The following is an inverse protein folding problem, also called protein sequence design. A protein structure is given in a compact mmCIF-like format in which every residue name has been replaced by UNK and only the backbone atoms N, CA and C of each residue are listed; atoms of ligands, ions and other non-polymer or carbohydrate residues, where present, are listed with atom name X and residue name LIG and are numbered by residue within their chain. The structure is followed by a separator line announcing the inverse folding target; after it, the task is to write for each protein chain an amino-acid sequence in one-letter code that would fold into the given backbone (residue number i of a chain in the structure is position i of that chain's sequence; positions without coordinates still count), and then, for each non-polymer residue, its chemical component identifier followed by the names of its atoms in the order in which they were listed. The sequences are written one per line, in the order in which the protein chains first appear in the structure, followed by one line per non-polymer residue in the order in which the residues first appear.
data_IF_733089583241
#
_entry.id   IF_733089583241
#
_cell.length_a   1.000
_cell.length_b   1.000
_cell.length_c   1.000
_cell.angle_alpha   90.00
_cell.angle_beta   90.00
_cell.angle_gamma   90.00
#
_symmetry.space_group_name_H-M   'P 1'
#
loop_
_entity.id
_entity.type
_entity.pdbx_description
1 polymer ?
#
# COMPACT_ATOMS: atom_id res chain seq x y z
N UNK A 1 33.02 21.85 27.08
CA UNK A 1 31.21 22.53 26.86
C UNK A 1 31.35 21.41 25.92
N UNK A 2 30.04 21.38 24.98
CA UNK A 2 29.94 20.96 23.64
C UNK A 2 29.36 22.32 23.62
N UNK A 3 29.81 23.25 22.22
CA UNK A 3 29.34 24.24 22.02
C UNK A 3 27.93 23.99 21.26
N UNK A 4 26.87 25.43 21.36
CA UNK A 4 25.79 25.27 20.77
C UNK A 4 25.67 24.66 19.28
N UNK A 5 26.67 25.17 18.48
CA UNK A 5 26.51 24.89 17.50
C UNK A 5 26.92 23.17 16.96
N UNK A 6 27.35 22.38 18.23
CA UNK A 6 27.15 20.95 17.82
C UNK A 6 26.00 20.02 18.35
N UNK A 7 25.10 20.58 18.87
CA UNK A 7 23.99 20.18 19.12
C UNK A 7 23.09 20.14 17.96
N UNK A 8 22.69 20.92 17.07
CA UNK A 8 21.83 21.21 16.18
C UNK A 8 22.43 20.65 14.38
N UNK A 9 23.46 19.76 14.33
CA UNK A 9 23.89 19.18 13.49
C UNK A 9 22.96 17.89 12.88
N UNK A 10 23.19 17.46 11.68
CA UNK A 10 22.35 17.08 10.87
C UNK A 10 23.21 15.49 11.60
N UNK A 11 24.53 15.05 11.78
CA UNK A 11 25.16 14.08 12.54
C UNK A 11 24.50 14.25 13.53
N UNK A 12 24.02 15.16 14.85
CA UNK A 12 23.91 15.00 16.10
C UNK A 12 22.54 14.18 16.06
N UNK A 13 21.43 14.58 15.41
CA UNK A 13 20.20 14.28 14.80
C UNK A 13 20.24 12.46 14.50
N UNK A 14 21.70 12.11 13.51
CA UNK A 14 21.31 10.82 13.18
C UNK A 14 22.05 10.06 13.96
N UNK A 15 23.30 10.22 15.02
CA UNK A 15 23.25 9.79 16.10
C UNK A 15 22.22 9.39 17.03
N UNK A 16 21.78 10.20 17.59
CA UNK A 16 20.34 10.08 17.86
C UNK A 16 19.35 8.78 18.17
N UNK A 17 18.95 9.26 16.34
CA UNK A 17 18.25 8.41 15.59
C UNK A 17 18.91 6.82 15.83
N UNK A 18 20.43 6.60 15.66
CA UNK A 18 20.99 5.50 15.81
C UNK A 18 21.14 4.83 17.18
N UNK A 19 21.10 5.63 18.33
CA UNK A 19 20.87 5.13 19.51
C UNK A 19 19.39 4.82 20.22
N UNK A 20 18.66 5.32 18.96
CA UNK A 20 17.06 4.94 19.50
C UNK A 20 16.80 3.68 18.91
N UNK A 21 17.43 3.52 18.15
CA UNK A 21 16.92 2.13 17.22
C UNK A 21 17.84 0.85 18.11
N UNK A 22 19.21 1.56 18.79
CA UNK A 22 19.98 0.09 19.74
C UNK A 22 19.10 0.04 20.87
N UNK A 23 18.85 1.06 21.20
CA UNK A 23 17.43 1.14 22.85
C UNK A 23 16.46 0.45 22.88
N UNK A 24 15.45 0.69 21.73
CA UNK A 24 14.25 0.52 21.65
C UNK A 24 13.93 -0.88 21.12
N UNK A 25 14.59 -2.01 20.84
CA UNK A 25 14.49 -3.35 20.22
C UNK A 25 13.41 -3.29 19.79
N UNK A 26 13.24 -1.96 18.57
CA UNK A 26 12.08 -2.11 17.67
C UNK A 26 12.26 -3.24 16.58
N UNK A 27 10.86 -3.69 16.36
CA UNK A 27 10.96 -4.87 15.30
C UNK A 27 10.35 -3.86 14.38
N UNK A 28 11.38 -4.05 13.37
CA UNK A 28 11.69 -3.42 11.70
C UNK A 28 9.95 -3.42 12.02
N UNK A 29 9.83 -2.33 10.28
CA UNK A 29 8.76 -3.05 8.97
C UNK A 29 9.13 -4.29 8.88
N UNK A 30 7.78 -4.78 8.38
CA UNK A 30 7.78 -6.40 7.26
C UNK A 30 8.46 -5.95 6.34
N UNK A 31 7.79 -4.90 5.63
CA UNK A 31 8.38 -4.33 4.06
C UNK A 31 9.71 -4.18 3.95
N UNK A 32 10.45 -3.66 5.13
CA UNK A 32 12.17 -3.82 5.36
C UNK A 32 12.41 -5.23 4.75
N UNK A 33 12.07 -6.12 5.24
CA UNK A 33 12.56 -7.51 5.02
C UNK A 33 12.28 -8.18 3.92
N UNK A 34 11.38 -7.92 3.08
CA UNK A 34 10.43 -8.38 2.05
C UNK A 34 11.28 -7.89 0.48
N UNK A 35 11.34 -6.29 0.95
CA UNK A 35 12.30 -4.96 0.34
C UNK A 35 13.28 -4.57 0.34
N UNK A 36 14.42 -5.02 0.32
CA UNK A 36 15.69 -4.80 1.00
C UNK A 36 16.04 -3.31 0.33
N UNK A 37 16.33 -2.50 1.35
CA UNK A 37 16.92 -0.89 0.35
C UNK A 37 18.20 -0.91 -0.32
N UNK A 38 17.96 -0.24 -1.58
CA UNK A 38 18.73 -0.03 -2.41
C UNK A 38 19.11 1.30 -2.75
N UNK A 39 20.19 1.81 -3.12
CA UNK A 39 20.92 2.94 -3.43
C UNK A 39 21.40 2.91 -4.39
N UNK A 40 20.15 3.89 -5.70
CA UNK A 40 20.67 4.06 -7.12
C UNK A 40 21.39 6.05 -6.92
N UNK A 41 22.22 6.48 -7.98
CA UNK A 41 22.75 7.50 -8.22
C UNK A 41 21.54 7.71 -9.60
N UNK A 42 21.11 9.01 -9.21
CA UNK A 42 20.11 9.38 -10.78
C UNK A 42 18.57 9.48 -9.90
N UNK A 43 17.60 9.79 -10.80
CA UNK A 43 16.14 9.58 -10.99
C UNK A 43 15.17 9.23 -11.65
N UNK A 44 16.17 8.75 -13.39
CA UNK A 44 15.17 7.72 -13.83
C UNK A 44 15.71 6.40 -13.47
N UNK A 45 14.75 5.51 -13.50
CA UNK A 45 14.57 4.12 -13.25
C UNK A 45 14.26 3.54 -14.82
N UNK A 46 15.85 3.42 -15.76
CA UNK A 46 15.51 2.61 -16.68
C UNK A 46 15.41 1.06 -16.26
N UNK A 47 13.99 0.38 -15.52
CA UNK A 47 14.78 -1.06 -15.12
C UNK A 47 13.55 -1.67 -15.06
N UNK A 48 13.34 -2.75 -14.93
CA UNK A 48 13.17 -4.11 -16.12
C UNK A 48 12.09 -4.57 -14.82
N UNK A 49 10.49 -4.55 -15.48
CA UNK A 49 9.71 -5.84 -15.36
C UNK A 49 10.28 -6.72 -15.57
N UNK A 50 10.63 -7.03 -14.45
CA UNK A 50 11.52 -8.84 -15.20
C UNK A 50 10.39 -10.01 -14.18
N UNK A 51 9.19 -10.40 -15.23
CA UNK A 51 8.84 -11.59 -14.99
C UNK A 51 9.38 -13.15 -14.51
N UNK A 52 9.93 -13.57 -13.60
CA UNK A 52 10.68 -14.71 -13.30
C UNK A 52 9.85 -15.71 -14.00
N UNK A 53 9.38 -15.85 -15.81
CA UNK A 53 8.31 -16.58 -16.41
C UNK A 53 8.91 -17.99 -15.94
N UNK A 54 8.31 -19.27 -15.84
CA UNK A 54 8.47 -20.68 -15.49
C UNK A 54 9.93 -21.08 -16.82
N UNK A 55 10.69 -22.11 -16.40
CA UNK A 55 11.36 -22.82 -17.03
C UNK A 55 10.91 -23.43 -18.03
N UNK A 56 11.04 -22.78 -19.60
CA UNK A 56 10.56 -23.34 -21.22
C UNK A 56 11.34 -24.06 -21.50
N UNK A 57 10.58 -25.06 -21.52
CA UNK A 57 11.27 -26.59 -22.36
C UNK A 57 12.09 -25.69 -23.52
N UNK A 58 13.38 -26.00 -23.82
CA UNK A 58 14.09 -26.02 -25.66
C UNK A 58 13.28 -26.78 -26.62
N UNK A 59 12.99 -26.36 -27.41
CA UNK A 59 12.10 -27.12 -28.50
C UNK A 59 13.01 -27.57 -29.35
N UNK A 60 12.73 -29.11 -29.91
CA UNK A 60 13.49 -29.90 -30.91
C UNK A 60 13.71 -29.38 -31.91
N UNK A 61 14.87 -29.26 -32.34
CA UNK A 61 15.48 -28.40 -33.18
C UNK A 61 16.26 -29.90 -34.19
N UNK A 62 15.96 -29.84 -35.78
CA UNK A 62 16.25 -30.78 -36.51
C UNK A 62 17.74 -30.43 -36.61
N UNK A 63 18.84 -31.43 -36.35
CA UNK A 63 20.28 -31.46 -36.92
C UNK A 63 20.48 -30.28 -38.34
N UNK A 64 21.40 -29.29 -38.12
CA UNK A 64 21.50 -28.50 -38.94
C UNK A 64 20.40 -27.42 -39.71
N UNK A 65 19.34 -27.04 -38.84
CA UNK A 65 18.73 -25.92 -38.16
C UNK A 65 18.77 -25.27 -37.63
N UNK A 66 18.74 -23.61 -38.36
CA UNK A 66 19.17 -22.38 -37.46
C UNK A 66 18.08 -22.31 -36.30
N UNK A 67 18.48 -21.67 -34.56
CA UNK A 67 17.98 -21.83 -33.67
C UNK A 67 16.69 -20.50 -33.57
N UNK A 68 15.99 -21.15 -33.60
CA UNK A 68 14.61 -20.17 -33.29
C UNK A 68 15.10 -19.08 -32.47
N UNK A 69 14.93 -17.70 -32.47
CA UNK A 69 15.16 -16.74 -31.44
C UNK A 69 13.91 -17.01 -30.86
N UNK A 70 13.97 -17.20 -29.29
CA UNK A 70 13.21 -16.71 -28.24
C UNK A 70 13.17 -15.56 -28.25
N UNK A 71 11.64 -15.00 -27.54
CA UNK A 71 11.12 -13.58 -27.36
C UNK A 71 11.59 -13.11 -25.77
N UNK A 72 12.11 -12.26 -25.47
CA UNK A 72 12.84 -12.06 -24.18
C UNK A 72 11.84 -11.82 -23.01
N UNK A 73 11.40 -12.64 -22.25
CA UNK A 73 10.67 -12.28 -21.16
C UNK A 73 10.33 -10.76 -21.06
N UNK A 74 8.84 -10.35 -20.97
CA UNK A 74 8.74 -9.19 -21.42
C UNK A 74 9.15 -7.84 -20.14
N UNK A 75 10.29 -7.39 -20.46
CA UNK A 75 10.85 -6.14 -19.97
C UNK A 75 10.04 -4.82 -20.62
N UNK A 76 8.71 -4.55 -20.04
CA UNK A 76 7.98 -3.09 -20.11
C UNK A 76 8.41 -2.37 -19.60
N UNK A 77 9.74 -1.45 -19.91
CA UNK A 77 9.75 -0.48 -18.79
C UNK A 77 8.59 0.38 -19.03
N UNK A 78 8.06 0.69 -17.55
CA UNK A 78 7.54 2.46 -17.44
C UNK A 78 8.67 3.12 -17.17
N UNK A 79 8.83 4.47 -17.90
CA UNK A 79 9.89 5.54 -17.11
C UNK A 79 8.58 6.21 -16.23
N UNK A 80 8.89 6.30 -15.00
CA UNK A 80 8.54 7.09 -14.17
C UNK A 80 9.37 7.52 -13.45
N UNK A 81 9.17 9.00 -12.84
CA UNK A 81 9.72 9.38 -12.28
C UNK A 81 9.76 9.08 -10.54
N UNK A 82 10.47 8.99 -9.78
CA UNK A 82 10.49 8.58 -8.31
C UNK A 82 9.81 9.47 -7.90
N UNK A 83 9.11 9.51 -6.79
CA UNK A 83 8.22 10.55 -5.64
C UNK A 83 9.22 11.51 -4.83
N UNK A 84 9.52 12.28 -4.59
CA UNK A 84 9.77 13.18 -3.60
C UNK A 84 9.14 13.78 -2.46
N UNK A 85 9.96 13.35 -1.27
CA UNK A 85 9.01 13.20 -0.22
C UNK A 85 9.78 14.38 1.10
N UNK A 86 9.15 15.65 1.61
CA UNK A 86 10.53 16.15 2.24
C UNK A 86 9.24 16.80 3.47
N UNK A 87 9.76 16.45 4.63
CA UNK A 87 9.11 17.72 5.97
C UNK A 87 10.10 18.36 6.49
N UNK A 88 9.43 19.43 7.68
CA UNK A 88 10.68 20.16 8.36
C UNK A 88 9.49 20.40 8.95
N UNK A 89 10.70 21.17 10.60
CA UNK A 89 10.25 22.07 11.39
C UNK A 89 10.87 22.80 11.86
N UNK A 90 10.55 23.94 12.52
CA UNK A 90 11.73 25.23 12.44
C UNK A 90 12.06 24.94 13.84
N UNK A 91 13.13 25.54 14.53
CA UNK A 91 13.51 25.52 16.21
C UNK A 91 13.51 26.84 16.01
N UNK A 92 12.28 27.57 17.24
CA UNK A 92 12.48 29.32 17.26
C UNK A 92 13.16 29.46 18.03
N UNK A 93 13.28 30.71 17.91
CA UNK A 93 14.44 31.69 18.86
C UNK A 93 14.04 31.80 20.02
N UNK A 94 12.90 31.57 20.49
CA UNK A 94 12.36 30.96 22.27
C UNK A 94 12.97 30.16 22.57
N UNK A 95 12.84 28.76 21.96
CA UNK A 95 13.46 27.76 22.10
C UNK A 95 15.03 27.50 22.22
N UNK A 96 15.66 28.20 21.53
CA UNK A 96 17.00 28.68 21.75
C UNK A 96 17.33 29.75 23.12
N UNK A 97 16.33 30.53 23.45
CA UNK A 97 17.12 31.30 24.72
C UNK A 97 16.54 30.49 25.81
N UNK A 98 15.52 29.67 25.82
CA UNK A 98 15.53 28.63 26.99
C UNK A 98 16.66 27.72 26.97
N UNK A 99 17.49 27.17 26.16
CA UNK A 99 18.93 26.16 25.77
C UNK A 99 19.90 27.09 26.44
N UNK A 100 19.65 28.61 25.87
CA UNK A 100 21.04 29.34 26.40
C UNK A 100 21.33 29.73 27.72
N UNK A 101 20.15 29.25 28.64
CA UNK A 101 20.31 30.07 29.68
C UNK A 101 20.20 29.04 30.57
N UNK A 102 20.56 27.79 29.71
CA UNK A 102 20.48 26.73 30.23
C UNK A 102 22.13 26.06 30.34
N UNK A 103 22.92 26.88 29.88
CA UNK A 103 24.21 26.49 29.18
C UNK A 103 25.05 27.42 30.67
N UNK A 104 24.15 28.56 31.30
CA UNK A 104 25.13 29.24 31.91
C UNK A 104 24.19 28.61 33.61
N UNK A 105 23.49 28.10 33.82
CA UNK A 105 22.82 27.48 35.33
C UNK A 105 22.71 26.03 34.47
N UNK A 106 22.90 25.01 35.60
CA UNK A 106 22.57 23.70 35.85
C UNK A 106 21.44 22.99 35.83
N UNK A 107 20.08 23.52 35.22
CA UNK A 107 18.84 24.10 34.88
C UNK A 107 18.22 22.20 34.79
N UNK A 108 17.45 21.75 35.40
CA UNK A 108 16.38 20.66 34.94
C UNK A 108 15.90 20.64 33.89
N UNK A 109 15.93 22.34 33.77
CA UNK A 109 14.31 22.26 32.85
C UNK A 109 14.61 22.19 30.89
N UNK A 110 16.00 21.76 30.56
CA UNK A 110 16.51 22.32 29.62
C UNK A 110 16.53 20.94 28.55
N UNK A 111 16.78 19.92 29.76
CA UNK A 111 16.69 18.71 28.90
C UNK A 111 15.35 17.73 28.43
N UNK A 112 14.67 18.14 28.95
CA UNK A 112 13.17 18.00 27.70
C UNK A 112 13.04 18.90 26.90
N UNK A 113 13.52 20.32 26.81
CA UNK A 113 13.77 21.16 25.65
C UNK A 113 14.35 20.04 24.18
N UNK A 114 15.92 19.43 24.30
CA UNK A 114 16.43 18.92 23.61
C UNK A 114 15.80 17.49 23.42
N UNK A 115 15.02 17.62 24.63
CA UNK A 115 14.84 15.58 23.73
C UNK A 115 13.48 15.95 23.23
N UNK A 116 12.53 17.05 22.88
CA UNK A 116 11.92 17.29 22.28
C UNK A 116 11.90 17.68 20.98
N UNK A 117 13.01 18.38 21.18
CA UNK A 117 14.28 18.80 19.52
C UNK A 117 14.06 17.43 18.71
N UNK A 118 15.06 16.33 19.77
CA UNK A 118 15.65 15.18 19.35
C UNK A 118 14.27 14.43 19.03
N UNK A 119 12.60 14.66 19.44
CA UNK A 119 12.09 13.38 19.38
C UNK A 119 11.49 14.46 18.12
N UNK A 120 11.34 15.56 17.30
CA UNK A 120 10.64 15.88 16.37
C UNK A 120 11.63 15.38 15.72
N UNK A 121 12.76 15.87 15.05
CA UNK A 121 13.65 14.75 14.04
C UNK A 121 13.40 13.24 14.03
N UNK A 122 13.39 12.64 15.34
CA UNK A 122 12.76 11.31 15.25
C UNK A 122 11.64 11.05 14.30
N UNK A 123 10.89 11.73 14.84
CA UNK A 123 9.24 11.79 14.73
C UNK A 123 9.48 12.15 12.52
N UNK A 124 10.26 12.92 12.02
CA UNK A 124 10.64 13.36 10.74
C UNK A 124 10.96 11.87 9.85
N UNK A 125 12.00 11.03 10.97
CA UNK A 125 12.75 9.99 10.09
C UNK A 125 11.42 9.20 10.17
N UNK A 126 10.76 8.48 11.14
CA UNK A 126 9.76 7.97 11.19
C UNK A 126 8.67 8.20 10.48
N UNK A 127 8.54 9.11 10.22
CA UNK A 127 7.79 10.32 9.08
C UNK A 127 7.73 9.40 7.75
N UNK A 128 9.32 9.28 7.27
CA UNK A 128 10.19 9.23 5.96
C UNK A 128 9.81 7.47 5.80
N UNK A 129 10.46 6.76 7.44
CA UNK A 129 10.37 5.53 6.71
C UNK A 129 8.48 4.70 6.80
N UNK A 130 7.47 5.77 7.25
CA UNK A 130 5.87 4.94 7.15
C UNK A 130 6.05 5.30 5.51
N UNK A 131 6.68 5.71 4.26
CA UNK A 131 6.32 6.27 3.15
C UNK A 131 6.50 4.72 2.19
N UNK A 132 8.00 4.68 2.28
CA UNK A 132 7.89 2.90 1.94
C UNK A 132 7.26 1.49 2.40
N UNK A 133 7.17 1.75 3.67
CA UNK A 133 6.40 0.57 4.19
C UNK A 133 4.94 0.68 3.52
N UNK A 134 4.04 1.93 3.87
CA UNK A 134 2.72 2.64 2.86
C UNK A 134 2.78 1.43 1.57
N UNK A 135 3.71 2.32 0.60
CA UNK A 135 3.63 1.73 -0.83
C UNK A 135 4.02 0.50 -1.03
N UNK A 136 4.52 -0.61 -0.18
CA UNK A 136 5.14 -1.64 0.23
C UNK A 136 4.12 -2.92 0.68
N UNK A 137 2.86 -1.98 1.14
CA UNK A 137 1.77 -3.03 1.52
C UNK A 137 0.63 -2.31 1.02
N UNK A 138 0.28 -1.25 -0.07
CA UNK A 138 -0.04 -1.21 -1.07
C UNK A 138 -0.34 -2.33 -2.47
N UNK A 139 1.11 -2.92 -2.51
CA UNK A 139 1.46 -3.44 -3.54
C UNK A 139 0.96 -4.94 -3.09
N UNK A 140 1.06 -5.23 -2.00
CA UNK A 140 1.02 -6.16 -1.33
C UNK A 140 -0.62 -6.71 -0.79
N UNK A 141 -1.52 -5.82 -0.89
CA UNK A 141 -2.56 -5.77 -0.89
C UNK A 141 -3.53 -4.70 -1.53
N UNK A 142 -3.80 -5.35 -2.97
CA UNK A 142 -4.72 -4.69 -3.82
C UNK A 142 -6.04 -4.62 -3.50
N UNK A 143 -6.82 -3.89 -3.08
CA UNK A 143 -8.15 -3.96 -3.37
C UNK A 143 -9.51 -4.23 -4.18
N UNK A 144 -8.80 -3.96 -5.32
CA UNK A 144 -9.15 -4.56 -6.25
C UNK A 144 -8.41 -5.24 -7.25
N UNK A 145 -7.52 -5.76 -6.68
CA UNK A 145 -7.14 -6.98 -7.41
C UNK A 145 -5.59 -6.60 -8.05
N UNK A 146 -5.40 -5.59 -8.41
CA UNK A 146 -4.43 -5.22 -9.47
C UNK A 146 -2.95 -4.11 -8.20
N UNK A 147 -2.05 -4.68 -8.46
CA UNK A 147 -0.95 -4.22 -7.31
C UNK A 147 -0.42 -2.68 -7.86
N UNK A 148 -0.72 -1.46 -7.19
CA UNK A 148 -0.46 -0.41 -7.54
C UNK A 148 -0.08 1.02 -6.10
N UNK A 149 0.39 1.67 -6.55
CA UNK A 149 1.11 2.66 -5.28
C UNK A 149 0.13 3.78 -5.83
N UNK A 150 -0.90 4.32 -4.93
CA UNK A 150 -1.15 5.64 -5.26
C UNK A 150 -1.42 6.99 -3.95
N UNK A 151 -0.06 7.64 -4.25
CA UNK A 151 0.41 8.79 -3.19
C UNK A 151 -0.86 9.68 -3.55
N UNK A 152 -1.49 10.40 -2.93
CA UNK A 152 -1.78 11.71 -2.85
C UNK A 152 -2.39 12.79 -1.17
N UNK A 153 -1.60 13.92 -1.66
CA UNK A 153 -1.52 14.81 -0.65
C UNK A 153 -2.08 15.59 -0.37
N UNK A 154 -3.73 15.14 -1.28
CA UNK A 154 -5.03 16.26 -1.18
C UNK A 154 -5.13 17.77 -1.78
N UNK A 155 -3.60 18.10 -2.53
CA UNK A 155 -3.13 19.09 -2.87
C UNK A 155 -3.77 19.18 -5.00
N UNK A 156 -3.95 17.69 -5.27
CA UNK A 156 -3.93 17.55 -6.85
C UNK A 156 -2.18 17.09 -7.41
N UNK A 157 -2.13 16.29 -7.69
CA UNK A 157 -2.14 15.08 -8.94
C UNK A 157 -1.88 13.42 -8.13
N UNK A 158 -2.62 13.02 -7.83
CA UNK A 158 -2.46 11.77 -7.36
C UNK A 158 -1.43 10.62 -7.84
N UNK A 159 0.05 10.58 -7.70
CA UNK A 159 0.58 10.31 -8.47
C UNK A 159 0.54 8.71 -8.53
N UNK A 160 0.24 7.61 -9.48
CA UNK A 160 -0.71 6.27 -9.58
C UNK A 160 0.64 5.67 -10.55
N UNK A 161 1.35 4.62 -9.84
CA UNK A 161 2.49 3.54 -10.10
C UNK A 161 1.44 2.31 -10.58
N UNK A 162 1.14 1.84 -11.79
CA UNK A 162 0.69 0.59 -11.82
C UNK A 162 1.54 -0.50 -12.39
N UNK A 163 1.46 -1.34 -11.63
CA UNK A 163 2.41 -2.54 -11.87
C UNK A 163 1.82 -3.88 -12.35
N UNK A 164 0.55 -4.10 -12.38
CA UNK A 164 -0.42 -5.04 -12.93
C UNK A 164 -1.08 -4.23 -14.23
N UNK A 165 0.10 -4.10 -14.96
CA UNK A 165 -0.68 -2.90 -16.79
C UNK A 165 -1.20 -4.13 -17.80
N UNK A 166 -0.71 -5.05 -17.57
CA UNK A 166 -1.20 -6.39 -18.34
C UNK A 166 -2.49 -6.91 -17.64
N UNK A 167 -2.96 -6.78 -16.41
CA UNK A 167 -4.03 -7.49 -16.09
C UNK A 167 -4.00 -9.21 -15.43
N UNK A 168 -2.90 -9.49 -15.57
CA UNK A 168 -1.73 -10.90 -15.42
C UNK A 168 -2.21 -11.07 -14.14
N UNK A 169 -1.76 -10.09 -13.22
CA UNK A 169 -2.10 -10.60 -11.80
C UNK A 169 -3.42 -10.69 -11.05
N UNK A 170 -4.02 -9.80 -11.56
CA UNK A 170 -5.20 -9.88 -10.95
C UNK A 170 -6.63 -11.17 -11.49
N UNK A 171 -5.61 -11.80 -12.70
CA UNK A 171 -6.21 -12.96 -12.91
C UNK A 171 -5.74 -13.75 -12.57
N UNK A 172 -4.45 -13.86 -12.48
CA UNK A 172 -3.61 -15.54 -11.89
C UNK A 172 -3.20 -15.40 -10.40
N UNK A 173 -2.87 -14.57 -10.13
CA UNK A 173 -2.58 -14.27 -8.71
C UNK A 173 -3.87 -13.31 -7.34
N UNK A 174 -4.78 -12.78 -8.17
CA UNK A 174 -5.98 -12.80 -6.87
C UNK A 174 -6.80 -13.25 -6.73
N UNK A 175 -7.72 -13.58 -6.00
CA UNK A 175 -8.82 -14.30 -5.49
C UNK A 175 -10.11 -13.01 -4.91
N UNK A 176 -10.53 -12.74 -5.23
CA UNK A 176 -12.10 -11.78 -4.23
C UNK A 176 -13.11 -12.19 -4.16
N UNK A 177 -13.72 -13.49 -2.74
CA UNK A 177 -14.40 -13.37 -1.81
C UNK A 177 -15.74 -12.55 -1.58
N UNK A 178 -16.73 -13.05 -2.07
CA UNK A 178 -18.16 -12.76 -1.08
C UNK A 178 -19.09 -13.26 -1.22
N UNK A 179 -20.64 -12.94 -0.65
CA UNK A 179 -21.48 -13.37 -0.34
C UNK A 179 -21.45 -14.81 0.75
N UNK A 180 -22.02 -15.76 0.47
CA UNK A 180 -21.30 -17.01 1.26
C UNK A 180 -19.80 -17.37 1.30
N UNK A 181 -19.09 -17.23 0.47
CA UNK A 181 -17.98 -17.50 0.39
C UNK A 181 -16.88 -16.82 1.45
N UNK A 182 -17.68 -15.41 1.49
CA UNK A 182 -17.00 -14.11 2.30
C UNK A 182 -15.91 -14.99 3.46
N UNK A 183 -14.87 -14.20 4.28
CA UNK A 183 -14.71 -15.20 5.38
C UNK A 183 -15.44 -14.50 6.76
N UNK A 184 -16.55 -13.58 6.40
CA UNK A 184 -17.08 -12.94 7.35
C UNK A 184 -18.52 -13.86 7.45
N UNK A 185 -18.71 -14.38 6.72
CA UNK A 185 -19.63 -15.95 6.87
C UNK A 185 -19.14 -16.92 7.74
N UNK A 186 -19.22 -17.27 9.20
CA UNK A 186 -18.48 -18.10 10.03
C UNK A 186 -19.11 -19.73 9.27
N UNK A 187 -20.25 -19.58 8.81
CA UNK A 187 -20.94 -20.68 8.58
C UNK A 187 -20.69 -21.74 7.53
N UNK A 188 -20.32 -21.08 6.49
CA UNK A 188 -20.54 -21.34 4.76
C UNK A 188 -19.64 -21.31 4.72
N UNK A 189 -18.48 -20.10 4.53
CA UNK A 189 -16.90 -19.90 4.27
C UNK A 189 -16.20 -21.11 4.51
N UNK A 190 -15.13 -21.26 3.87
CA UNK A 190 -13.92 -22.55 4.18
C UNK A 190 -12.60 -22.20 4.11
N UNK A 191 -12.10 -20.91 4.85
CA UNK A 191 -11.20 -20.16 5.08
C UNK A 191 -9.62 -21.26 4.89
N UNK A 192 -9.23 -21.82 5.16
CA UNK A 192 -8.32 -23.26 5.05
C UNK A 192 -8.27 -23.65 3.69
N UNK A 193 -9.31 -24.04 3.13
CA UNK A 193 -9.33 -24.50 1.69
C UNK A 193 -9.16 -23.20 0.84
N UNK A 194 -9.46 -22.22 1.26
CA UNK A 194 -9.11 -21.22 0.04
C UNK A 194 -8.09 -20.93 0.15
N UNK A 195 -7.37 -20.78 1.37
CA UNK A 195 -5.76 -20.53 1.28
C UNK A 195 -5.02 -21.96 1.07
N UNK A 196 -5.28 -23.36 0.81
CA UNK A 196 -4.63 -24.51 0.03
C UNK A 196 -5.13 -24.14 -1.07
N UNK A 197 -5.61 -23.78 -1.98
CA UNK A 197 -6.20 -23.33 -3.40
C UNK A 197 -5.32 -22.21 -4.14
N UNK A 198 -4.80 -21.47 -2.90
CA UNK A 198 -4.23 -20.09 -3.26
C UNK A 198 -3.08 -21.02 -3.29
N UNK A 199 -2.35 -21.32 -2.44
CA UNK A 199 -1.27 -22.09 -2.18
C UNK A 199 -0.97 -22.98 -3.63
N UNK A 200 -1.78 -23.75 -4.11
CA UNK A 200 -1.32 -24.67 -5.49
C UNK A 200 -1.62 -23.92 -6.29
N UNK A 201 -1.92 -22.69 -6.50
CA UNK A 201 -1.83 -21.81 -7.83
C UNK A 201 -0.49 -21.35 -7.87
N UNK A 202 0.33 -20.92 -6.79
CA UNK A 202 1.59 -20.15 -6.65
C UNK A 202 2.25 -21.32 -7.42
N UNK A 203 2.04 -22.94 -6.33
CA UNK A 203 2.85 -24.17 -6.73
C UNK A 203 3.43 -24.25 -8.31
N UNK A 204 2.22 -24.32 -9.11
CA UNK A 204 2.24 -23.81 -10.29
C UNK A 204 3.24 -23.67 -10.98
N UNK A 205 3.37 -22.27 -10.49
CA UNK A 205 4.32 -21.38 -11.35
C UNK A 205 5.70 -21.42 -11.08
N UNK A 206 5.69 -22.69 -10.15
CA UNK A 206 7.28 -23.47 -9.35
C UNK A 206 7.76 -22.58 -8.35
N UNK A 207 7.18 -21.92 -7.42
CA UNK A 207 7.15 -20.99 -6.66
C UNK A 207 6.57 -21.78 -5.26
N UNK A 208 7.18 -21.39 -3.94
CA UNK A 208 6.20 -21.92 -2.96
C UNK A 208 6.11 -20.90 -1.93
N UNK A 209 5.11 -21.05 -1.94
CA UNK A 209 4.82 -19.27 -0.57
C UNK A 209 5.00 -20.45 0.73
N UNK A 210 5.73 -19.54 1.71
CA UNK A 210 5.89 -19.84 3.01
C UNK A 210 4.95 -19.26 4.12
N UNK A 211 4.71 -18.12 3.90
CA UNK A 211 4.08 -16.88 4.89
C UNK A 211 3.04 -16.15 4.47
N UNK A 212 1.54 -16.52 5.41
CA UNK A 212 0.43 -16.06 5.13
C UNK A 212 0.44 -14.39 6.27
N UNK A 213 0.46 -13.28 5.07
CA UNK A 213 0.28 -12.11 6.10
C UNK A 213 -0.73 -12.02 6.15
N UNK A 214 -1.68 -11.57 6.90
CA UNK A 214 -2.98 -11.13 7.15
C UNK A 214 -2.95 -10.11 8.68
N UNK A 215 -4.35 -9.11 8.48
CA UNK A 215 -4.92 -8.35 10.16
C UNK A 215 -5.00 -9.43 10.68
N UNK A 216 -5.41 -8.84 12.57
CA UNK A 216 -5.68 -9.32 13.26
C UNK A 216 -7.59 -9.63 13.58
N UNK A 217 -8.06 -9.14 12.48
CA UNK A 217 -9.46 -9.16 12.34
C UNK A 217 -9.43 -10.02 11.14
N UNK A 218 -8.77 -10.47 10.28
CA UNK A 218 -8.41 -11.62 9.22
C UNK A 218 -8.58 -12.95 10.10
N UNK A 219 -7.61 -12.64 10.90
CA UNK A 219 -7.08 -13.88 11.94
C UNK A 219 -8.37 -14.41 12.58
N UNK A 220 -8.99 -13.60 13.09
CA UNK A 220 -10.32 -13.38 13.98
C UNK A 220 -11.57 -14.05 13.32
N UNK A 221 -11.66 -13.85 12.21
CA UNK A 221 -12.85 -14.24 11.23
C UNK A 221 -12.36 -15.65 11.12
N UNK A 222 -10.90 -16.22 10.65
CA UNK A 222 -10.88 -17.66 10.49
C UNK A 222 -11.02 -18.45 12.16
N UNK A 223 -10.91 -17.82 12.84
CA UNK A 223 -11.13 -18.70 14.46
C UNK A 223 -12.44 -18.36 14.28
N UNK A 224 -13.19 -17.08 14.35
CA UNK A 224 -14.96 -17.70 14.31
C UNK A 224 -15.56 -18.50 13.44
N UNK A 225 -14.94 -19.06 12.35
CA UNK A 225 -15.30 -19.99 11.85
C UNK A 225 -15.54 -21.06 12.42
N UNK A 226 -17.10 -21.78 11.90
CA UNK A 226 -17.49 -23.10 12.24
C UNK A 226 -16.65 -24.27 11.99
N UNK A 227 -16.48 -24.51 10.84
CA UNK A 227 -15.52 -25.24 10.58
C UNK A 227 -14.19 -25.86 11.08
N UNK A 228 -13.57 -24.32 11.24
CA UNK A 228 -12.05 -24.38 12.02
C UNK A 228 -12.20 -24.82 13.05
N UNK A 229 -13.50 -23.92 14.05
CA UNK A 229 -13.44 -24.44 15.38
C UNK A 229 -13.70 -26.04 15.56
N UNK A 230 -14.86 -26.30 14.75
CA UNK A 230 -15.06 -27.82 15.25
C UNK A 230 -13.71 -28.33 14.74
N UNK A 231 -12.42 -28.91 13.86
CA UNK A 231 -11.51 -29.11 13.65
C UNK A 231 -10.90 -29.09 15.08
N UNK A 232 -10.20 -27.86 15.29
CA UNK A 232 -8.95 -27.59 16.00
C UNK A 232 -9.97 -28.21 18.14
N UNK A 233 -10.97 -28.23 17.63
CA UNK A 233 -12.12 -28.79 19.01
C UNK A 233 -11.71 -30.82 18.92
N UNK A 234 -12.05 -31.00 17.73
CA UNK A 234 -12.20 -32.35 17.87
C UNK A 234 -10.50 -32.89 18.02
N UNK A 235 -9.41 -32.05 17.49
CA UNK A 235 -8.10 -32.60 17.92
C UNK A 235 -7.77 -32.54 19.68
N UNK A 236 -8.15 -31.53 20.03
CA UNK A 236 -8.58 -31.43 21.22
C UNK A 236 -8.68 -32.59 22.03
N UNK A 237 -10.04 -33.09 21.65
CA UNK A 237 -11.17 -34.07 22.22
C UNK A 237 -10.48 -35.85 21.85
N UNK A 238 -10.13 -35.36 21.08
CA UNK A 238 -9.13 -36.82 20.76
C UNK A 238 -7.75 -37.20 21.82
N UNK A 239 -7.23 -35.60 22.35
CA UNK A 239 -6.30 -35.98 23.45
C UNK A 239 -6.79 -35.27 24.37
N UNK A 240 -8.21 -35.37 25.22
CA UNK A 240 -9.19 -35.10 26.10
C UNK A 240 -9.01 -34.41 27.02
N UNK A 241 -9.19 -33.43 26.08
CA UNK A 241 -9.09 -31.86 26.73
C UNK A 241 -10.01 -30.86 26.39
N UNK A 242 -10.82 -30.16 26.94
CA UNK A 242 -11.24 -28.98 26.89
C UNK A 242 -10.67 -27.77 26.60
N UNK A 243 -10.33 -27.42 25.06
CA UNK A 243 -9.78 -26.22 25.27
C UNK A 243 -10.44 -24.74 24.79
N UNK A 244 -10.08 -23.51 24.75
CA UNK A 244 -10.30 -22.61 24.40
C UNK A 244 -9.66 -22.54 22.94
N UNK A 245 -10.24 -22.26 21.73
CA UNK A 245 -10.08 -21.96 20.55
C UNK A 245 -9.12 -20.46 20.68
N UNK A 246 -7.92 -20.41 20.84
CA UNK A 246 -7.23 -19.18 20.64
C UNK A 246 -6.56 -18.58 19.87
N UNK A 247 -6.01 -17.44 19.15
CA UNK A 247 -5.10 -17.51 17.79
C UNK A 247 -3.84 -18.36 17.84
N UNK A 248 -3.12 -18.75 18.92
CA UNK A 248 -2.00 -19.30 18.82
C UNK A 248 -2.77 -20.87 18.03
N UNK A 249 -3.66 -21.66 18.73
CA UNK A 249 -4.12 -23.02 18.12
C UNK A 249 -4.27 -22.55 16.78
N UNK A 250 -5.11 -21.54 16.32
CA UNK A 250 -5.61 -20.97 14.91
C UNK A 250 -4.55 -21.15 14.26
N UNK A 251 -3.63 -20.12 14.42
CA UNK A 251 -1.63 -20.44 13.80
C UNK A 251 -1.18 -21.80 13.63
N UNK A 252 -1.02 -22.20 14.49
CA UNK A 252 -0.42 -23.88 14.32
C UNK A 252 -1.65 -24.61 13.47
N UNK A 253 -2.91 -24.89 13.58
CA UNK A 253 -3.71 -25.51 12.51
C UNK A 253 -3.12 -25.02 11.07
N UNK A 254 -3.43 -23.68 11.08
CA UNK A 254 -3.02 -23.38 9.59
C UNK A 254 -1.79 -23.98 9.31
N UNK A 255 -0.89 -23.59 9.78
CA UNK A 255 0.91 -23.93 9.74
C UNK A 255 0.64 -25.44 9.46
N UNK A 256 0.05 -26.27 10.04
CA UNK A 256 0.14 -27.99 10.05
C UNK A 256 -0.69 -28.00 8.94
N UNK A 257 -1.70 -27.65 8.47
CA UNK A 257 -2.56 -28.29 7.24
C UNK A 257 -1.67 -27.48 5.50
N UNK A 258 -1.18 -26.46 5.70
CA UNK A 258 -0.71 -25.40 4.79
C UNK A 258 0.69 -25.18 4.52
N UNK A 259 0.87 -25.80 5.89
CA UNK A 259 2.86 -25.39 5.65
C UNK A 259 3.27 -23.84 5.83
N UNK A 260 2.09 -22.90 5.92
CA UNK A 260 2.18 -21.26 5.91
C UNK A 260 2.72 -20.83 7.17
N UNK A 261 3.30 -19.81 7.35
CA UNK A 261 3.48 -19.56 9.13
C UNK A 261 2.96 -18.02 8.87
N UNK A 262 1.98 -18.14 9.90
CA UNK A 262 1.02 -17.29 9.75
C UNK A 262 1.80 -15.71 10.08
N UNK A 263 1.50 -14.61 9.94
CA UNK A 263 2.10 -13.58 10.37
C UNK A 263 1.11 -12.44 10.12
N UNK A 264 0.93 -11.53 11.44
CA UNK A 264 -0.26 -10.93 12.04
C UNK A 264 0.46 -9.09 11.71
N UNK A 265 -0.09 -8.29 10.41
CA UNK A 265 0.69 -7.09 10.84
C UNK A 265 -0.68 -6.46 11.28
N UNK A 266 -0.80 -5.40 11.99
CA UNK A 266 -1.55 -4.32 12.50
C UNK A 266 -1.23 -3.20 12.60
N UNK A 267 0.47 -3.05 12.19
CA UNK A 267 0.96 -1.42 12.72
C UNK A 267 -0.27 -0.50 12.02
N UNK A 268 0.04 0.61 12.35
CA UNK A 268 -0.85 1.85 12.19
C UNK A 268 0.04 2.85 11.80
N UNK A 269 -0.58 4.03 11.05
CA UNK A 269 0.33 5.51 10.45
C UNK A 269 -0.66 6.33 10.34
N UNK A 270 -0.25 7.46 10.67
CA UNK A 270 -0.98 8.52 10.73
C UNK A 270 -1.21 8.81 9.17
N UNK A 271 -1.89 9.13 8.33
CA UNK A 271 -2.34 10.17 7.02
C UNK A 271 -2.20 11.28 6.94
N UNK A 272 -1.84 12.04 5.64
CA UNK A 272 -2.00 13.52 5.46
C UNK A 272 -3.24 14.03 6.01
N UNK A 273 -4.07 13.80 6.17
CA UNK A 273 -5.38 13.99 6.67
C UNK A 273 -5.73 13.94 8.10
N UNK A 274 -4.23 13.24 8.99
CA UNK A 274 -4.05 13.31 10.70
C UNK A 274 -5.11 12.25 10.88
N UNK A 275 -5.84 11.28 9.99
CA UNK A 275 -6.27 9.89 10.41
C UNK A 275 -5.27 8.66 10.77
N UNK A 276 -5.44 8.12 11.26
CA UNK A 276 -5.00 7.01 11.68
C UNK A 276 -5.67 5.70 10.96
N UNK A 277 -4.72 5.13 9.75
CA UNK A 277 -4.69 3.70 9.13
C UNK A 277 -3.88 3.22 9.30
N UNK A 278 -4.51 1.54 8.77
CA UNK A 278 -3.35 0.45 9.04
C UNK A 278 -2.82 0.50 8.39
N UNK A 279 -1.56 -0.40 8.12
CA UNK A 279 -0.07 -0.32 6.85
C UNK A 279 -0.94 -1.68 6.04
N UNK A 280 -1.59 -3.00 6.71
CA UNK A 280 -2.18 -3.78 6.49
C UNK A 280 -3.58 -3.62 6.96
N UNK A 281 -4.41 -3.30 5.23
CA UNK A 281 -5.81 -3.92 5.34
C UNK A 281 -6.26 -4.68 6.22
N UNK A 282 -7.98 -4.48 6.45
CA UNK A 282 -8.55 -5.79 6.87
C UNK A 282 -9.32 -6.49 6.02
N UNK A 283 -9.59 -7.35 6.18
CA UNK A 283 -10.34 -8.86 5.16
C UNK A 283 -9.28 -9.16 3.87
N UNK A 284 -7.71 -9.06 4.17
CA UNK A 284 -7.07 -9.34 3.36
C UNK A 284 -6.13 -10.77 3.92
N UNK A 285 -5.60 -11.29 3.03
CA UNK A 285 -4.42 -12.48 3.10
C UNK A 285 -3.94 -12.50 1.80
N UNK A 286 -2.31 -12.18 1.94
CA UNK A 286 -1.62 -12.55 0.96
C UNK A 286 -0.22 -13.51 1.48
N UNK A 287 -0.25 -14.49 0.49
CA UNK A 287 0.57 -15.45 0.33
C UNK A 287 1.72 -14.86 -0.06
N UNK A 288 3.17 -15.20 0.88
CA UNK A 288 4.43 -14.18 0.28
C UNK A 288 5.44 -15.98 0.20
N UNK A 289 6.35 -15.92 -0.43
CA UNK A 289 7.90 -16.28 -0.04
C UNK A 289 8.46 -15.82 0.71
N UNK A 290 9.46 -16.62 0.61
CA UNK A 290 10.53 -16.20 2.03
C UNK A 290 11.22 -15.66 1.54
N UNK A 291 11.73 -15.33 0.19
CA UNK A 291 12.44 -14.43 -0.32
C UNK A 291 12.01 -13.33 -0.86
N UNK A 292 13.32 -11.97 -0.57
CA UNK A 292 12.97 -10.79 -1.26
C UNK A 292 12.02 -10.91 -2.57
N UNK A 293 11.05 -9.64 -2.94
CA UNK A 293 10.25 -10.10 -3.36
C UNK A 293 10.22 -8.16 -4.56
N UNK A 294 11.41 -7.71 -4.10
CA UNK A 294 11.89 -6.45 -4.68
C UNK A 294 12.53 -5.51 -3.82
N UNK A 295 13.11 -4.48 -4.12
CA UNK A 295 13.72 -3.31 -3.59
C UNK A 295 13.14 -2.29 -2.96
N UNK A 296 13.50 -1.71 -2.20
CA UNK A 296 13.03 -0.03 -1.87
C UNK A 296 14.41 0.08 -2.11
N UNK A 297 13.72 1.27 -3.53
CA UNK A 297 14.59 2.25 -4.60
C UNK A 297 14.97 3.39 -3.84
N UNK A 298 15.87 3.83 -3.29
CA UNK A 298 16.02 5.54 -2.78
C UNK A 298 17.10 5.86 -4.05
N UNK A 299 16.46 7.11 -4.09
CA UNK A 299 17.21 8.27 -5.07
C UNK A 299 18.21 9.06 -4.20
N UNK A 300 19.24 10.00 -4.93
CA UNK A 300 19.80 10.57 -4.39
C UNK A 300 18.27 11.82 -4.38
N UNK A 301 18.50 12.51 -3.01
CA UNK A 301 17.74 13.76 -2.76
C UNK A 301 18.70 15.09 -3.46
N UNK A 302 17.77 16.09 -3.62
CA UNK A 302 18.97 17.58 -3.81
C UNK A 302 19.16 18.09 -1.90
N UNK A 303 19.07 17.93 -1.67
CA UNK A 303 19.47 17.82 0.07
C UNK A 303 20.94 17.15 0.10
N UNK A 304 21.17 16.00 -0.68
CA UNK A 304 22.29 15.32 -0.61
C UNK A 304 23.00 15.70 -2.02
N UNK A 305 22.58 15.67 -2.95
CA UNK A 305 23.27 16.43 -4.28
C UNK A 305 24.30 17.80 -3.84
N UNK A 306 23.34 18.70 -3.59
CA UNK A 306 23.93 19.74 -3.94
C UNK A 306 23.87 20.33 -2.35
N UNK A 307 23.57 19.77 -1.14
CA UNK A 307 23.65 20.74 0.01
C UNK A 307 24.70 19.99 1.10
N UNK A 308 25.09 18.97 0.19
CA UNK A 308 26.65 18.44 1.41
C UNK A 308 27.72 19.16 1.18
N UNK A 309 27.84 20.08 -0.29
CA UNK A 309 28.96 21.10 -0.26
C UNK A 309 28.85 22.15 0.10
N UNK A 310 27.41 22.91 0.41
CA UNK A 310 27.02 24.31 0.54
C UNK A 310 27.71 24.50 2.29
N UNK A 311 28.28 25.58 2.81
CA UNK A 311 28.84 26.21 3.84
C UNK A 311 27.68 26.57 4.92
N UNK A 312 26.69 26.42 4.25
CA UNK A 312 24.67 27.31 4.89
C UNK A 312 24.38 26.14 5.57
N UNK A 313 24.84 24.64 5.00
CA UNK A 313 23.67 23.71 5.35
C UNK A 313 24.85 22.80 5.71
N UNK A 314 24.08 22.11 6.64
CA UNK A 314 24.96 20.38 7.36
C UNK A 314 23.71 19.47 6.69
N UNK A 315 24.23 18.28 6.30
CA UNK A 315 23.97 17.37 5.89
C UNK A 315 24.38 15.79 6.65
N UNK A 316 23.05 14.71 6.59
CA UNK A 316 23.64 13.03 7.20
C UNK A 316 22.69 12.28 6.48
N UNK A 317 23.06 11.31 6.57
CA UNK A 317 22.09 10.24 5.67
C UNK A 317 22.06 9.56 6.90
N UNK A 318 20.83 8.91 7.00
CA UNK A 318 19.77 7.29 7.71
C UNK A 318 19.57 6.85 7.18
N UNK A 319 19.37 5.83 7.38
CA UNK A 319 18.30 4.68 6.82
C UNK A 319 19.03 4.38 5.14
N UNK A 320 19.92 4.57 4.89
CA UNK A 320 20.38 4.34 3.42
C UNK A 320 19.78 5.17 2.61
N UNK A 321 18.96 5.91 2.73
CA UNK A 321 18.59 6.75 1.49
C UNK A 321 17.62 8.11 2.06
N UNK A 322 17.56 8.26 3.76
CA UNK A 322 17.00 9.83 3.71
C UNK A 322 17.72 10.40 4.19
N UNK A 323 17.38 11.79 3.93
CA UNK A 323 18.37 13.15 4.34
C UNK A 323 17.93 13.71 5.15
N UNK A 324 19.07 13.97 6.11
CA UNK A 324 18.45 15.16 7.61
C UNK A 324 19.91 16.26 7.02
N UNK A 325 18.76 17.10 6.44
CA UNK A 325 19.91 18.48 6.46
C UNK A 325 19.09 19.67 7.58
N UNK A 326 20.28 20.57 8.29
CA UNK A 326 19.87 21.64 8.88
C UNK A 326 20.74 22.64 8.41
N UNK A 327 19.25 23.83 8.03
CA UNK A 327 19.25 24.95 7.28
C UNK A 327 19.32 26.17 8.42
N UNK A 328 20.76 26.91 8.68
CA UNK A 328 20.65 28.02 9.30
C UNK A 328 20.09 29.03 8.93
N UNK A 329 18.76 29.69 8.99
CA UNK A 329 17.87 31.53 8.36
C UNK A 329 18.87 32.38 9.17
N UNK A 330 18.85 33.60 8.50
CA UNK A 330 19.73 34.83 9.18
C UNK A 330 18.66 35.25 9.66
N UNK A 331 17.84 35.83 9.06
CA UNK A 331 15.99 36.33 9.75
C UNK A 331 15.36 36.06 9.69
N UNK A 332 14.25 35.58 10.03
CA UNK A 332 14.67 35.67 11.41
C UNK A 332 15.26 34.42 12.26
N UNK A 333 16.01 34.42 13.41
CA UNK A 333 17.18 33.32 13.47
C UNK A 333 17.10 32.13 13.81
N UNK A 334 17.00 31.50 12.96
CA UNK A 334 15.88 29.99 13.28
C UNK A 334 16.85 29.07 12.51
N UNK A 335 16.63 27.67 13.03
CA UNK A 335 17.06 26.47 12.28
C UNK A 335 16.12 25.91 12.09
N UNK A 336 16.23 25.66 10.65
CA UNK A 336 15.21 24.60 10.00
C UNK A 336 15.92 23.31 10.02
N UNK A 337 15.04 22.40 10.47
CA UNK A 337 15.37 20.96 10.59
C UNK A 337 14.41 20.28 9.55
N UNK A 338 14.82 19.62 8.19
CA UNK A 338 14.11 18.86 6.94
C UNK A 338 14.81 17.22 7.34
N UNK A 339 13.78 16.51 6.98
CA UNK A 339 14.25 15.48 6.48
C UNK A 339 13.49 14.99 5.09
N UNK A 340 14.17 14.50 3.96
CA UNK A 340 14.06 14.53 2.67
C UNK A 340 14.47 12.70 2.28
N UNK A 341 13.72 12.45 1.32
CA UNK A 341 13.60 11.48 0.54
C UNK A 341 13.42 11.04 -1.07
N UNK A 342 13.81 10.10 -2.01
CA UNK A 342 13.12 9.75 -2.86
C UNK A 342 13.12 8.30 -3.05
N UNK A 343 12.16 8.06 -2.83
CA UNK A 343 11.93 6.69 -2.49
C UNK A 343 10.67 5.92 -3.67
N UNK A 344 11.17 4.57 -4.62
CA UNK A 344 10.18 4.35 -4.68
C UNK A 344 9.81 2.32 -4.83
N UNK A 345 8.91 1.62 -4.39
CA UNK A 345 9.76 -0.04 -4.09
C UNK A 345 9.46 -0.37 -5.57
N UNK A 346 10.56 -1.79 -6.36
CA UNK A 346 10.30 -2.34 -7.17
C UNK A 346 9.83 -3.41 -7.06
N UNK A 347 9.11 -4.40 -7.74
CA UNK A 347 8.39 -5.14 -7.40
C UNK A 347 8.15 -6.47 -8.42
N UNK A 348 9.65 -6.95 -8.29
CA UNK A 348 10.19 -8.11 -9.62
C UNK A 348 9.34 -9.43 -9.35
N UNK A 349 9.50 -9.84 -7.79
CA UNK A 349 8.65 -11.14 -7.21
C UNK A 349 7.32 -11.13 -7.31
N UNK A 350 6.58 -10.39 -8.11
CA UNK A 350 4.75 -10.18 -8.17
C UNK A 350 4.36 -10.93 -8.10
N UNK A 351 4.97 -12.31 -9.39
CA UNK A 351 4.38 -13.23 -9.70
C UNK A 351 4.51 -14.68 -8.83
N UNK A 352 5.34 -14.40 -7.81
CA UNK A 352 5.94 -14.98 -6.61
C UNK A 352 4.59 -14.75 -5.49
N UNK A 353 3.66 -13.87 -5.52
CA UNK A 353 2.43 -13.41 -4.18
C UNK A 353 1.18 -13.96 -4.99
N UNK A 354 0.61 -14.32 -3.97
CA UNK A 354 -0.98 -14.53 -4.06
C UNK A 354 -2.11 -13.73 -3.47
N UNK A 355 -3.02 -12.74 -3.63
CA UNK A 355 -3.48 -12.11 -2.54
C UNK A 355 -5.11 -12.64 -2.49
N UNK A 356 -5.58 -13.01 -1.55
CA UNK A 356 -7.20 -13.18 -1.02
C UNK A 356 -7.87 -12.15 -0.32
N UNK A 357 -8.59 -11.38 -0.84
CA UNK A 357 -9.43 -10.56 -0.38
C UNK A 357 -10.59 -11.38 0.09
N UNK A 358 -10.69 -11.70 1.29
CA UNK A 358 -11.62 -12.54 1.97
C UNK A 358 -12.90 -11.75 2.31
N UNK A 359 -13.09 -10.85 2.32
CA UNK A 359 -14.60 -10.32 2.03
C UNK A 359 -14.82 -8.72 0.84
N UNK A 360 -14.62 -9.44 0.15
CA UNK A 360 -14.52 -8.47 -1.16
C UNK A 360 -15.92 -7.41 -1.53
N UNK A 361 -15.80 -6.01 -0.70
CA UNK A 361 -16.77 -4.99 -1.16
C UNK A 361 -16.51 -4.33 -2.41
N UNK A 362 -18.01 -3.93 -2.74
CA UNK A 362 -17.70 -2.85 -3.50
C UNK A 362 -17.30 -1.27 -3.86
N UNK A 363 -15.93 -0.98 -4.76
CA UNK A 363 -15.74 0.25 -4.01
C UNK A 363 -17.46 1.51 -4.24
N UNK A 364 -16.68 2.68 -3.68
CA UNK A 364 -17.66 3.49 -3.44
C UNK A 364 -17.33 4.89 -4.59
N UNK A 365 -18.66 5.18 -5.37
CA UNK A 365 -18.26 6.35 -6.19
C UNK A 365 -19.23 7.33 -5.65
N UNK A 366 -18.79 8.41 -5.09
CA UNK A 366 -19.36 9.88 -5.66
C UNK A 366 -19.94 10.31 -6.49
N UNK A 367 -21.30 10.51 -6.53
CA UNK A 367 -21.97 10.23 -8.65
C UNK A 367 -22.89 11.62 -7.68
N UNK A 368 -23.09 12.98 -8.26
CA UNK A 368 -23.31 14.30 -8.61
C UNK A 368 -24.38 14.07 -9.97
N UNK A 369 -25.41 14.17 -9.55
CA UNK A 369 -26.29 14.78 -11.09
C UNK A 369 -26.85 16.12 -10.94
N UNK A 370 -26.54 17.15 -11.87
CA UNK A 370 -26.89 18.35 -12.24
C UNK A 370 -27.63 18.34 -13.56
N UNK A 371 -28.17 19.43 -13.89
CA UNK A 371 -29.40 19.93 -14.81
C UNK A 371 -28.51 19.79 -16.18
N UNK A 372 -28.45 19.38 -16.97
CA UNK A 372 -28.02 19.21 -18.19
C UNK A 372 -28.51 20.60 -18.77
N UNK A 373 -27.49 20.97 -20.12
CA UNK A 373 -27.26 22.04 -20.93
C UNK A 373 -27.84 21.79 -22.05
N UNK A 374 -27.63 20.66 -22.51
CA UNK A 374 -28.09 20.11 -24.35
C UNK A 374 -29.71 20.27 -24.74
N UNK A 375 -30.12 19.62 -23.40
CA UNK A 375 -31.88 19.79 -24.11
C UNK A 375 -32.65 19.16 -22.72
N UNK A 376 -34.02 18.91 -23.02
CA UNK A 376 -34.89 19.30 -21.59
C UNK A 376 -34.66 17.73 -21.63
N UNK A 377 -35.12 16.72 -20.27
CA UNK A 377 -34.72 15.46 -19.58
C UNK A 377 -33.05 14.98 -20.08
N UNK A 378 -32.19 16.15 -20.52
CA UNK A 378 -30.40 15.55 -19.58
C UNK A 378 -30.20 15.63 -18.56
N UNK A 379 -28.97 15.44 -17.86
CA UNK A 379 -28.77 15.23 -16.58
C UNK A 379 -27.35 15.19 -17.26
N UNK A 380 -26.28 16.10 -16.29
CA UNK A 380 -24.91 16.27 -16.57
C UNK A 380 -24.72 15.35 -15.34
N UNK A 381 -23.55 14.42 -15.31
CA UNK A 381 -23.07 13.35 -14.28
C UNK A 381 -21.88 13.83 -14.00
N UNK A 382 -21.43 13.55 -12.36
CA UNK A 382 -20.31 13.90 -12.43
C UNK A 382 -19.70 12.67 -11.17
N UNK A 383 -18.39 12.35 -11.77
CA UNK A 383 -18.36 10.96 -10.67
C UNK A 383 -16.68 11.14 -9.76
N UNK A 384 -16.75 10.75 -8.37
CA UNK A 384 -15.25 10.78 -7.66
C UNK A 384 -15.26 9.57 -7.18
N UNK A 385 -13.94 8.53 -6.63
CA UNK A 385 -12.89 9.09 -7.31
C UNK A 385 -12.83 8.84 -9.65
N UNK A 386 -11.95 9.37 -9.52
CA UNK A 386 -11.98 9.02 -11.38
C UNK A 386 -11.58 7.53 -12.15
N UNK A 387 -12.09 7.68 -13.06
CA UNK A 387 -11.74 5.77 -13.49
C UNK A 387 -10.46 5.24 -13.52
N UNK A 388 -10.62 4.23 -12.62
CA UNK A 388 -9.69 3.46 -13.17
C UNK A 388 -8.92 3.14 -14.49
N UNK A 389 -7.54 2.80 -14.31
CA UNK A 389 -6.67 2.87 -15.52
C UNK A 389 -7.52 1.43 -16.32
N UNK A 390 -7.84 0.99 -17.37
CA UNK A 390 -8.38 -0.14 -17.89
C UNK A 390 -9.94 -0.56 -17.75
N UNK A 391 -10.56 0.46 -16.65
CA UNK A 391 -11.97 0.30 -16.85
C UNK A 391 -12.69 1.26 -17.29
N UNK A 392 -14.01 0.75 -17.20
CA UNK A 392 -15.12 1.38 -18.15
C UNK A 392 -16.35 2.18 -17.34
N UNK A 393 -16.78 2.88 -17.49
CA UNK A 393 -18.13 3.28 -17.09
C UNK A 393 -19.91 2.50 -17.59
N UNK A 394 -20.75 2.54 -16.39
CA UNK A 394 -22.09 2.16 -17.24
C UNK A 394 -22.71 2.51 -16.41
N UNK A 395 -23.79 2.55 -16.29
CA UNK A 395 -24.84 3.36 -15.36
C UNK A 395 -26.51 2.65 -16.17
N UNK A 396 -27.60 2.92 -14.69
CA UNK A 396 -28.83 2.48 -15.22
C UNK A 396 -29.84 3.64 -14.27
N UNK A 397 -30.99 3.51 -14.95
CA UNK A 397 -31.99 4.79 -14.50
C UNK A 397 -33.00 4.05 -13.99
N UNK A 398 -33.82 4.28 -12.86
CA UNK A 398 -34.72 4.28 -12.62
C UNK A 398 -35.87 4.23 -11.36
N UNK A 399 -36.56 4.73 -10.75
CA UNK A 399 -37.07 4.71 -9.40
C UNK A 399 -36.30 4.40 -8.55
N UNK A 400 -35.97 3.33 -8.61
CA UNK A 400 -35.27 2.69 -7.52
C UNK A 400 -34.10 2.00 -8.52
N UNK A 401 -32.92 1.76 -7.80
CA UNK A 401 -31.65 1.10 -7.98
C UNK A 401 -30.82 0.50 -6.91
N UNK A 402 -30.60 -0.78 -7.21
CA UNK A 402 -29.67 -1.40 -6.45
C UNK A 402 -28.58 -1.97 -7.11
N UNK A 403 -27.59 -1.32 -6.02
CA UNK A 403 -26.08 -1.51 -5.78
C UNK A 403 -25.80 -3.00 -6.10
N UNK A 404 -24.47 -3.56 -7.77
CA UNK A 404 -24.03 -4.57 -7.94
C UNK A 404 -23.25 -5.04 -6.97
N UNK A 405 -22.78 -5.85 -6.17
CA UNK A 405 -22.03 -6.68 -5.69
C UNK A 405 -20.41 -6.48 -6.20
N UNK A 406 -19.61 -6.28 -5.47
CA UNK A 406 -18.18 -6.76 -6.02
C UNK A 406 -18.22 -7.97 -7.01
N UNK A 407 -17.71 -7.41 -8.10
CA UNK A 407 -17.31 -8.89 -9.20
C UNK A 407 -18.77 -9.58 -9.81
N UNK A 408 -19.86 -8.67 -9.63
CA UNK A 408 -21.06 -8.71 -10.25
C UNK A 408 -20.78 -8.49 -11.66
N UNK A 409 -21.76 -9.28 -12.86
CA UNK A 409 -21.90 -8.94 -13.98
C UNK A 409 -22.66 -7.91 -14.30
N UNK A 410 -22.02 -6.86 -14.79
CA UNK A 410 -23.02 -5.83 -15.46
C UNK A 410 -23.10 -6.07 -16.93
N UNK A 411 -23.35 -6.91 -17.50
CA UNK A 411 -23.54 -6.79 -18.89
C UNK A 411 -25.11 -6.59 -19.44
N UNK A 412 -25.62 -7.22 -18.93
CA UNK A 412 -27.32 -6.69 -18.89
C UNK A 412 -27.63 -6.13 -18.41
N UNK A 413 -28.97 -4.95 -18.75
CA UNK A 413 -29.65 -4.43 -18.16
C UNK A 413 -28.62 -2.83 -17.43
N UNK A 414 -27.43 -2.71 -18.30
CA UNK A 414 -26.42 -1.59 -18.25
C UNK A 414 -26.23 -0.81 -19.48
N UNK A 415 -25.89 0.42 -19.68
CA UNK A 415 -25.84 1.31 -20.95
C UNK A 415 -24.35 1.89 -20.25
N UNK A 416 -23.45 1.64 -21.46
CA UNK A 416 -22.23 2.21 -21.59
C UNK A 416 -22.28 3.37 -21.30
N UNK A 417 -20.97 4.09 -20.37
CA UNK A 417 -21.03 5.73 -20.30
C UNK A 417 -19.28 5.69 -20.52
N UNK A 418 -19.08 7.46 -21.19
CA UNK A 418 -18.36 7.56 -21.76
C UNK A 418 -17.67 8.32 -20.49
N UNK A 419 -18.49 9.05 -19.45
CA UNK A 419 -17.87 9.72 -18.46
C UNK A 419 -18.11 11.14 -18.26
N UNK A 420 -18.55 11.56 -19.89
CA UNK A 420 -18.69 13.18 -20.43
C UNK A 420 -20.12 13.18 -20.60
N UNK A 421 -20.10 12.52 -21.59
CA UNK A 421 -21.92 12.94 -22.19
C UNK A 421 -23.26 13.03 -21.30
N UNK A 422 -23.75 13.83 -21.77
CA UNK A 422 -24.79 14.22 -20.90
C UNK A 422 -25.83 13.18 -20.72
N UNK A 423 -26.49 12.53 -19.90
CA UNK A 423 -27.43 11.21 -19.67
C UNK A 423 -28.88 11.58 -19.96
N UNK A 424 -29.68 10.85 -20.71
CA UNK A 424 -31.22 11.15 -20.69
C UNK A 424 -31.91 10.85 -18.99
N UNK A 425 -32.36 11.42 -18.56
CA UNK A 425 -32.98 10.77 -17.42
C UNK A 425 -34.28 11.80 -16.80
N UNK A 426 -35.00 10.57 -16.46
CA UNK A 426 -36.64 11.88 -15.39
C UNK A 426 -35.72 12.34 -13.88
N UNK A 427 -36.16 13.79 -13.96
CA UNK A 427 -36.18 14.43 -12.71
C UNK A 427 -36.88 13.86 -11.46
N UNK A 428 -36.26 13.32 -10.19
CA UNK A 428 -36.83 12.37 -8.81
C UNK A 428 -35.92 10.93 -9.38
N UNK A 429 -35.97 10.35 -10.45
CA UNK A 429 -35.43 8.65 -10.39
C UNK A 429 -33.78 8.79 -10.16
N UNK A 430 -33.81 7.71 -9.45
CA UNK A 430 -32.11 7.35 -9.42
C UNK A 430 -31.19 6.63 -10.80
N UNK A 431 -29.81 7.44 -10.83
CA UNK A 431 -29.06 7.49 -11.82
C UNK A 431 -27.82 6.20 -10.66
N UNK A 432 -27.69 4.94 -10.74
CA UNK A 432 -26.79 4.40 -10.44
C UNK A 432 -25.38 4.39 -11.49
N UNK A 433 -24.19 4.71 -11.03
CA UNK A 433 -22.89 4.66 -12.15
C UNK A 433 -22.40 3.50 -11.60
N UNK A 434 -21.50 2.97 -12.22
CA UNK A 434 -20.94 1.44 -12.05
C UNK A 434 -19.55 1.24 -12.56
N UNK A 435 -18.57 1.39 -12.30
CA UNK A 435 -17.03 0.97 -12.74
C UNK A 435 -16.93 -0.06 -13.29
N UNK A 436 -16.58 -1.13 -14.01
CA UNK A 436 -16.78 -1.90 -14.44
C UNK A 436 -15.04 -2.48 -14.93
N UNK A 437 -14.46 -3.91 -14.84
CA UNK A 437 -13.42 -4.45 -15.30
C UNK A 437 -13.42 -4.40 -17.14
N UNK A 438 -12.58 -5.03 -17.61
CA UNK A 438 -12.64 -5.24 -18.78
C UNK A 438 -13.58 -6.56 -18.84
N UNK A 439 -13.71 -7.66 -18.01
CA UNK A 439 -14.60 -8.46 -18.30
C UNK A 439 -16.17 -8.39 -17.60
N UNK A 440 -16.34 -6.91 -17.63
CA UNK A 440 -17.88 -6.06 -17.34
C UNK A 440 -18.24 -6.90 -15.87
N UNK A 441 -17.39 -6.82 -14.94
CA UNK A 441 -17.48 -6.91 -13.55
C UNK A 441 -17.25 -5.90 -12.64
N UNK A 442 -18.21 -5.53 -11.81
CA UNK A 442 -18.65 -4.44 -10.98
C UNK A 442 -17.44 -3.88 -9.67
N UNK A 443 -16.56 -2.89 -9.79
CA UNK A 443 -15.36 -2.75 -9.10
C UNK A 443 -16.04 -1.83 -7.81
N UNK A 444 -16.37 -0.56 -8.40
CA UNK A 444 -17.14 0.88 -7.74
C UNK A 444 -18.21 0.77 -8.15
N UNK A 445 -19.06 1.28 -7.40
CA UNK A 445 -20.61 2.00 -7.86
C UNK A 445 -21.08 3.21 -6.94
N UNK A 446 -22.13 3.74 -7.44
CA UNK A 446 -22.20 5.05 -6.48
C UNK A 446 -23.85 5.54 -6.95
N UNK A 447 -24.88 5.97 -6.45
CA UNK A 447 -25.92 6.72 -7.01
C UNK A 447 -26.24 7.89 -6.68
N UNK A 448 -26.39 8.50 -7.56
CA UNK A 448 -27.65 10.05 -7.54
C UNK A 448 -29.14 10.37 -7.67
N UNK A 449 -29.48 11.07 -7.27
CA UNK A 449 -30.75 11.71 -7.49
C UNK A 449 -30.85 12.37 -8.28
N UNK A 450 -31.38 12.14 -9.94
CA UNK A 450 -31.27 13.12 -11.21
C UNK A 450 -32.07 13.94 -10.84
N UNK A 451 -31.25 15.23 -11.14
CA UNK A 451 -31.71 16.58 -11.24
C UNK A 451 -31.49 16.68 -13.00
N UNK A 452 -32.64 16.49 -13.92
CA UNK A 452 -32.68 16.94 -15.65
C UNK A 452 -32.88 18.08 -15.49
N UNK A 453 -32.37 18.74 -16.76
CA UNK A 453 -32.87 19.75 -17.51
C UNK A 453 -34.03 19.96 -17.60
N UNK A 454 -35.23 21.01 -17.24
CA UNK A 454 -36.92 20.83 -17.38
C UNK A 454 -37.04 21.11 -19.18
#
# INVERSE_FOLDING_TARGET
MQNFSDVFTAKAFAMYWTKYLEQANTEGYLGTSLFPPVKKKGIDIKWIKGRSGLPVTLRQSAFDAVAHVRDRIGVTAIQTEMPFFRDSFIVKESDRQEILRAQDSNDPYVQPVLDNIYNDAKNLTNGANVVPERMIMQLLSPADGSPKIEISDGAKVSCLYEYDVDGSFKTNNFKALTGTAAWTDHKNSNPVQDILDAKEVVERTGNVPTIALMSKKTLRDIRENENVKAYIVAKAQATGGVILVTDKLVKEYISEETELTVVVNNKSFIDESGTAKRFYPDDMVTLLPAQPLGSTVYGTSPEEADLMADDKADVAIVNTGVAIATIKQEHPVNVRVLASEIVLPSFEGMDNVYVINTNAKIGELTVNSVAGTSASGKTKVTVSPSLSAGNSYKYKTASSVTVPEFGAECKSGYTAWDGVSEITATTGNKILIVEVDANNKAVKAGSATVASKA
#
